data_IF_278031411321
#
_entry.id   IF_278031411321
#
_cell.length_a   1.000
_cell.length_b   1.000
_cell.length_c   1.000
_cell.angle_alpha   90.00
_cell.angle_beta   90.00
_cell.angle_gamma   90.00
#
_symmetry.space_group_name_H-M   'P 1'
#
loop_
_entity.id
_entity.type
_entity.pdbx_description
1 polymer ?
#
# COMPACT_ATOMS: atom_id res chain seq x y z
N UNK A 1 -27.87 30.42 44.65
CA UNK A 1 -28.87 32.22 43.87
C UNK A 1 -29.33 30.71 42.27
N UNK A 2 -30.28 31.17 42.48
CA UNK A 2 -31.43 30.98 41.73
C UNK A 2 -30.85 31.00 40.08
N UNK A 3 -32.00 30.50 38.95
CA UNK A 3 -32.56 30.13 38.42
C UNK A 3 -33.01 31.12 37.24
N UNK A 4 -33.19 30.78 35.74
CA UNK A 4 -34.58 30.79 35.25
C UNK A 4 -33.56 30.74 33.31
N UNK A 5 -34.29 29.93 32.33
CA UNK A 5 -35.30 29.33 31.95
C UNK A 5 -35.40 30.41 30.86
N UNK A 6 -35.63 30.51 29.42
CA UNK A 6 -36.85 30.85 28.38
C UNK A 6 -36.93 29.90 27.46
N UNK A 7 -37.90 28.81 27.26
CA UNK A 7 -38.68 28.44 26.25
C UNK A 7 -39.41 29.95 24.99
N UNK A 8 -39.29 29.61 23.63
CA UNK A 8 -40.38 30.53 23.03
C UNK A 8 -40.30 29.77 22.07
N UNK A 9 -42.00 28.80 21.81
CA UNK A 9 -42.72 27.85 21.16
C UNK A 9 -43.35 29.22 20.37
N UNK A 10 -43.95 29.64 18.89
CA UNK A 10 -44.95 30.40 17.96
C UNK A 10 -45.66 29.14 17.96
N UNK A 11 -47.09 29.14 17.64
CA UNK A 11 -47.39 28.59 16.42
C UNK A 11 -49.18 29.69 16.05
N UNK A 12 -49.19 29.39 15.16
CA UNK A 12 -50.75 29.93 14.36
C UNK A 12 -50.69 30.76 13.60
N UNK A 13 -51.02 30.94 12.00
CA UNK A 13 -52.56 30.71 12.22
C UNK A 13 -52.98 31.03 10.57
N UNK A 14 -54.13 29.89 10.25
CA UNK A 14 -54.62 29.63 9.03
C UNK A 14 -54.63 30.42 7.93
N UNK A 15 -54.92 30.42 6.81
CA UNK A 15 -55.54 30.58 5.25
C UNK A 15 -56.73 29.56 5.16
N UNK A 16 -57.34 29.60 4.91
CA UNK A 16 -58.30 28.26 4.12
C UNK A 16 -58.86 28.80 2.38
N UNK A 17 -58.96 28.08 1.93
CA UNK A 17 -59.37 28.04 0.29
C UNK A 17 -59.72 26.79 0.00
N UNK A 18 -61.13 26.87 -0.31
CA UNK A 18 -61.97 25.75 -0.57
C UNK A 18 -61.92 25.97 -2.32
N UNK A 19 -62.09 23.96 -2.88
CA UNK A 19 -61.49 23.62 -4.12
C UNK A 19 -62.18 22.49 -4.33
N UNK A 20 -63.15 22.72 -5.36
CA UNK A 20 -63.82 21.04 -5.60
C UNK A 20 -62.92 19.94 -6.01
N UNK A 21 -63.19 19.21 -5.43
CA UNK A 21 -62.63 17.43 -5.82
C UNK A 21 -63.10 17.18 -7.55
N UNK A 22 -62.46 16.77 -8.46
CA UNK A 22 -62.94 16.07 -9.84
C UNK A 22 -62.66 14.66 -9.35
N UNK A 23 -63.71 13.48 -9.42
CA UNK A 23 -63.54 12.27 -9.28
C UNK A 23 -62.00 11.80 -9.70
N UNK A 24 -61.34 11.01 -9.09
CA UNK A 24 -60.13 9.97 -9.88
C UNK A 24 -60.58 9.03 -10.77
N UNK A 25 -60.46 9.37 -12.35
CA UNK A 25 -60.41 8.43 -13.36
C UNK A 25 -59.32 7.17 -12.77
N UNK A 26 -59.58 6.14 -12.85
CA UNK A 26 -58.73 4.73 -13.11
C UNK A 26 -57.57 5.17 -14.16
N UNK A 27 -55.73 5.74 -13.77
CA UNK A 27 -54.77 5.44 -14.02
C UNK A 27 -54.41 3.83 -14.47
N UNK A 28 -54.34 3.51 -15.46
CA UNK A 28 -53.74 2.94 -16.01
C UNK A 28 -51.98 2.43 -15.35
N UNK A 29 -51.43 1.33 -14.50
CA UNK A 29 -49.71 1.51 -14.43
C UNK A 29 -49.13 1.01 -15.85
N UNK A 30 -48.14 2.17 -15.67
CA UNK A 30 -46.90 1.50 -16.88
C UNK A 30 -46.44 0.14 -16.35
N UNK A 31 -46.35 -0.74 -17.67
CA UNK A 31 -45.74 -1.65 -17.37
C UNK A 31 -43.71 -1.57 -16.97
N UNK A 32 -43.61 -2.52 -16.22
CA UNK A 32 -41.92 -2.36 -15.47
C UNK A 32 -40.99 -2.44 -16.48
N UNK A 33 -40.30 -1.13 -16.36
CA UNK A 33 -38.74 -0.69 -17.34
C UNK A 33 -38.09 -2.02 -16.76
N UNK A 34 -37.77 -3.04 -17.84
CA UNK A 34 -36.61 -3.50 -17.11
C UNK A 34 -35.53 -3.27 -16.74
N UNK A 35 -34.53 -2.92 -16.13
CA UNK A 35 -33.48 -2.72 -16.24
C UNK A 35 -32.51 -3.23 -16.23
N UNK A 36 -31.84 -3.29 -17.55
CA UNK A 36 -30.89 -4.03 -18.07
C UNK A 36 -29.89 -4.13 -17.34
N UNK A 37 -29.49 -4.71 -16.31
CA UNK A 37 -27.89 -4.72 -15.67
C UNK A 37 -27.19 -5.05 -16.89
N UNK A 38 -26.00 -4.06 -17.55
CA UNK A 38 -24.81 -4.23 -18.16
C UNK A 38 -24.10 -5.14 -17.47
N UNK A 39 -23.83 -6.41 -17.74
CA UNK A 39 -22.71 -7.87 -17.73
C UNK A 39 -21.76 -6.73 -18.03
N UNK A 40 -20.59 -6.07 -17.12
CA UNK A 40 -19.41 -5.79 -17.61
C UNK A 40 -18.56 -7.12 -18.10
N UNK A 41 -18.20 -7.00 -19.17
CA UNK A 41 -17.24 -8.12 -19.13
C UNK A 41 -15.92 -7.29 -18.53
N UNK A 42 -15.35 -8.21 -17.90
CA UNK A 42 -14.13 -8.59 -17.09
C UNK A 42 -12.70 -8.29 -18.31
N UNK A 43 -12.36 -7.38 -18.01
CA UNK A 43 -11.08 -6.66 -19.18
C UNK A 43 -10.09 -7.51 -18.13
N UNK A 44 -8.87 -8.13 -19.44
CA UNK A 44 -8.36 -9.33 -18.74
C UNK A 44 -7.27 -8.85 -18.33
N UNK A 45 -7.14 -8.58 -16.76
CA UNK A 45 -6.32 -8.12 -16.36
C UNK A 45 -4.62 -8.58 -16.71
N UNK A 46 -3.51 -7.91 -16.83
CA UNK A 46 -2.67 -8.23 -17.80
C UNK A 46 -1.53 -8.58 -15.85
N UNK A 47 -1.09 -9.96 -15.99
CA UNK A 47 -0.26 -10.12 -15.34
C UNK A 47 1.01 -9.27 -15.33
N UNK A 48 1.48 -8.42 -13.73
CA UNK A 48 2.66 -7.84 -13.37
C UNK A 48 3.75 -7.74 -14.63
N UNK A 49 4.14 -9.07 -14.25
CA UNK A 49 5.52 -10.04 -14.96
C UNK A 49 5.23 -10.09 -16.75
N UNK A 50 4.34 -9.66 -17.26
CA UNK A 50 3.86 -9.82 -18.38
C UNK A 50 3.94 -7.98 -18.82
N UNK A 51 3.81 -7.44 -17.92
CA UNK A 51 3.57 -6.38 -18.16
C UNK A 51 4.89 -5.13 -18.13
N UNK A 52 6.16 -6.03 -17.00
CA UNK A 52 7.41 -5.78 -17.07
C UNK A 52 8.01 -7.29 -16.50
N UNK A 53 8.78 -6.98 -18.56
CA UNK A 53 9.38 -8.09 -18.64
C UNK A 53 10.95 -8.60 -17.63
N UNK A 54 10.85 -9.02 -17.19
CA UNK A 54 12.37 -9.46 -16.17
C UNK A 54 13.72 -9.65 -17.15
N UNK A 55 13.42 -9.82 -18.45
CA UNK A 55 14.43 -10.06 -19.00
C UNK A 55 15.10 -8.70 -19.55
N UNK A 56 14.44 -7.86 -19.97
CA UNK A 56 14.48 -6.39 -20.11
C UNK A 56 14.99 -5.92 -18.52
N UNK A 57 15.42 -5.71 -17.17
CA UNK A 57 15.67 -5.47 -16.76
C UNK A 57 17.01 -5.85 -16.63
N UNK A 58 18.32 -4.68 -16.54
CA UNK A 58 19.51 -4.94 -16.16
C UNK A 58 20.09 -3.74 -14.82
N UNK A 59 20.79 -4.64 -14.34
CA UNK A 59 21.44 -4.00 -13.02
C UNK A 59 22.72 -3.67 -13.58
N UNK A 60 23.00 -1.99 -13.56
CA UNK A 60 24.78 -1.65 -13.73
C UNK A 60 25.01 -1.95 -12.34
N UNK A 61 25.86 -3.23 -12.17
CA UNK A 61 26.26 -3.67 -10.59
C UNK A 61 27.61 -2.84 -9.92
N UNK A 62 28.06 -2.04 -10.59
CA UNK A 62 29.55 -0.88 -10.66
C UNK A 62 30.49 -2.04 -10.06
N UNK A 63 30.65 -3.06 -10.61
CA UNK A 63 31.62 -4.03 -10.24
C UNK A 63 31.68 -4.69 -8.65
N UNK A 64 30.59 -5.09 -8.13
CA UNK A 64 29.53 -5.78 -7.48
C UNK A 64 30.02 -7.43 -7.91
N UNK A 65 30.37 -7.90 -7.08
CA UNK A 65 31.77 -9.40 -7.41
C UNK A 65 30.05 -10.67 -7.35
N UNK A 66 28.62 -10.30 -6.83
CA UNK A 66 27.35 -11.05 -7.00
C UNK A 66 26.60 -11.63 -8.14
N UNK A 67 27.04 -12.75 -8.23
CA UNK A 67 25.57 -12.77 -9.47
C UNK A 67 24.31 -11.88 -8.86
N UNK A 68 23.32 -11.82 -10.11
CA UNK A 68 22.18 -11.61 -9.70
C UNK A 68 21.28 -12.26 -10.42
N UNK A 69 19.96 -12.63 -10.27
CA UNK A 69 19.20 -12.81 -11.12
C UNK A 69 17.38 -11.83 -10.84
N UNK A 70 16.76 -11.58 -11.72
CA UNK A 70 15.71 -11.04 -12.05
C UNK A 70 14.61 -12.34 -11.81
N UNK A 71 13.91 -11.82 -10.85
CA UNK A 71 12.62 -13.52 -11.01
C UNK A 71 11.75 -12.57 -11.04
N UNK A 72 10.73 -13.04 -11.79
CA UNK A 72 9.23 -13.51 -11.81
C UNK A 72 8.65 -13.93 -10.56
N UNK A 73 8.29 -13.72 -9.25
CA UNK A 73 7.86 -14.44 -8.18
C UNK A 73 6.19 -14.46 -8.44
N UNK A 74 5.45 -14.99 -8.29
CA UNK A 74 3.85 -15.57 -8.59
C UNK A 74 3.34 -14.78 -7.13
N UNK A 75 2.10 -14.57 -6.84
CA UNK A 75 1.09 -13.97 -6.02
C UNK A 75 1.29 -14.84 -5.02
N UNK A 76 1.71 -14.74 -3.35
CA UNK A 76 1.61 -15.15 -2.71
C UNK A 76 0.50 -14.65 -1.55
N UNK A 77 -0.62 -15.37 -1.47
CA UNK A 77 -2.13 -14.73 -0.81
C UNK A 77 -2.01 -14.32 0.74
N UNK A 78 -2.55 -13.23 0.94
CA UNK A 78 -2.94 -12.75 2.66
C UNK A 78 -2.58 -14.48 3.61
N UNK A 79 -1.55 -14.26 4.47
CA UNK A 79 -1.87 -15.08 5.46
C UNK A 79 -1.32 -14.28 6.75
N UNK A 80 -2.88 -14.53 7.37
CA UNK A 80 -2.47 -13.87 8.99
C UNK A 80 -2.44 -15.23 10.22
N UNK A 81 -2.40 -16.28 9.85
CA UNK A 81 -2.46 -17.62 10.59
C UNK A 81 -0.94 -18.26 10.77
N UNK A 82 0.51 -17.95 10.75
CA UNK A 82 1.62 -18.13 11.26
C UNK A 82 2.38 -16.41 11.71
N UNK A 83 2.96 -16.50 13.38
CA UNK A 83 3.78 -15.85 13.60
C UNK A 83 4.83 -15.19 12.91
N UNK A 84 5.71 -14.21 12.66
CA UNK A 84 5.76 -12.98 13.82
C UNK A 84 4.81 -12.40 13.15
N UNK A 85 3.93 -12.20 11.94
CA UNK A 85 3.23 -11.68 11.52
C UNK A 85 2.40 -11.72 10.51
N UNK A 86 1.36 -11.12 10.07
CA UNK A 86 0.71 -11.54 8.55
C UNK A 86 1.96 -11.41 7.16
N UNK A 87 1.49 -12.09 6.07
CA UNK A 87 2.01 -11.42 4.81
C UNK A 87 1.50 -11.69 3.82
N UNK A 88 2.22 -11.97 2.82
CA UNK A 88 1.49 -11.76 1.48
C UNK A 88 1.86 -10.85 0.42
N UNK A 89 2.29 -11.23 -0.47
CA UNK A 89 2.60 -10.29 -1.64
C UNK A 89 1.73 -10.67 -2.79
N UNK A 90 1.62 -9.65 -4.04
CA UNK A 90 0.91 -9.85 -5.24
C UNK A 90 2.06 -10.44 -6.20
N UNK A 91 1.62 -10.98 -7.15
CA UNK A 91 2.68 -10.87 -8.64
C UNK A 91 3.57 -9.74 -8.65
N UNK A 92 4.82 -9.79 -8.47
CA UNK A 92 6.00 -8.97 -8.39
C UNK A 92 7.30 -9.69 -8.86
N UNK A 93 8.36 -8.45 -9.41
CA UNK A 93 9.40 -8.56 -9.33
C UNK A 93 10.45 -8.38 -8.15
N UNK A 94 11.43 -9.89 -7.84
CA UNK A 94 12.51 -9.89 -6.75
C UNK A 94 13.80 -10.15 -7.96
N UNK A 95 14.15 -9.30 -7.20
CA UNK A 95 15.99 -9.20 -7.77
C UNK A 95 16.77 -9.68 -6.29
N UNK A 96 17.60 -10.93 -6.78
CA UNK A 96 18.27 -11.67 -6.03
C UNK A 96 19.29 -11.36 -6.38
N UNK A 97 20.42 -11.53 -5.40
CA UNK A 97 21.95 -11.35 -5.46
C UNK A 97 22.57 -12.42 -4.34
N UNK A 98 23.80 -13.37 -4.88
CA UNK A 98 24.00 -14.17 -4.40
C UNK A 98 23.30 -15.23 -3.99
N UNK A 99 22.05 -15.37 -2.86
CA UNK A 99 20.60 -16.41 -2.92
C UNK A 99 20.14 -16.14 -3.98
N UNK A 100 19.92 -17.19 -5.33
CA UNK A 100 19.34 -16.39 -6.43
C UNK A 100 17.75 -17.23 -6.78
N UNK A 101 17.71 -18.14 -6.16
CA UNK A 101 16.25 -18.81 -5.66
C UNK A 101 15.03 -17.97 -4.98
N UNK A 102 14.11 -17.03 -5.33
CA UNK A 102 13.50 -16.60 -4.12
C UNK A 102 12.82 -17.56 -3.42
N UNK A 103 12.69 -18.72 -3.88
CA UNK A 103 12.53 -19.60 -1.96
C UNK A 103 13.49 -20.36 -1.71
N UNK A 104 14.58 -19.78 -1.38
CA UNK A 104 16.17 -20.11 -0.67
C UNK A 104 16.26 -18.99 0.21
N UNK A 105 15.88 -17.56 -0.03
CA UNK A 105 16.25 -16.59 0.48
C UNK A 105 16.14 -16.61 2.20
N UNK A 106 16.77 -16.04 3.02
CA UNK A 106 16.97 -15.39 4.24
C UNK A 106 16.72 -14.14 4.43
N UNK A 107 16.65 -14.00 5.78
CA UNK A 107 16.58 -12.08 6.11
C UNK A 107 17.44 -11.72 5.90
N UNK A 108 18.82 -12.55 5.68
CA UNK A 108 20.29 -11.62 5.62
C UNK A 108 20.53 -11.55 4.19
N UNK A 109 19.47 -12.25 3.03
CA UNK A 109 20.29 -11.97 1.92
C UNK A 109 19.55 -10.67 1.21
N UNK A 110 20.37 -10.16 0.31
CA UNK A 110 20.27 -9.08 -0.40
C UNK A 110 19.30 -8.98 -1.15
N UNK A 111 17.86 -8.06 -1.36
CA UNK A 111 16.75 -8.12 -2.11
C UNK A 111 16.69 -6.71 -2.23
N UNK A 112 16.17 -6.89 -4.17
CA UNK A 112 15.59 -5.64 -4.79
C UNK A 112 13.98 -6.55 -4.69
N UNK A 113 12.76 -5.61 -4.18
CA UNK A 113 11.11 -5.97 -4.66
C UNK A 113 10.73 -4.72 -5.33
N UNK A 114 10.09 -5.01 -7.05
CA UNK A 114 9.63 -4.24 -7.61
C UNK A 114 8.17 -4.69 -7.69
N UNK A 115 7.30 -3.86 -6.85
CA UNK A 115 5.76 -4.41 -6.33
C UNK A 115 4.86 -3.47 -7.27
N UNK A 116 3.64 -4.12 -8.34
CA UNK A 116 2.52 -3.06 -8.43
C UNK A 116 1.51 -2.35 -6.59
N UNK A 117 1.86 -0.83 -6.74
CA UNK A 117 1.73 -0.65 -5.40
C UNK A 117 0.18 -0.70 -5.40
N UNK A 118 -0.64 -0.70 -5.72
CA UNK A 118 -2.22 -0.69 -5.83
C UNK A 118 -2.62 -2.40 -5.36
N UNK A 119 -2.26 -2.99 -5.99
CA UNK A 119 -2.24 -4.57 -5.78
C UNK A 119 -1.77 -4.98 -4.51
N UNK A 120 -0.69 -4.27 -4.05
CA UNK A 120 -0.33 -4.92 -2.93
C UNK A 120 -0.86 -4.47 -1.54
N UNK A 121 -1.86 -3.33 -2.22
CA UNK A 121 -2.69 -2.59 -1.35
C UNK A 121 -3.96 -3.08 -1.03
N UNK A 122 -4.87 -3.83 -2.10
CA UNK A 122 -6.29 -3.90 -2.86
C UNK A 122 -6.00 -5.69 -2.10
N UNK A 123 -4.88 -6.67 -1.94
CA UNK A 123 -4.96 -7.50 -1.53
C UNK A 123 -4.68 -7.56 0.08
N UNK A 124 -4.40 -6.85 0.78
CA UNK A 124 -4.53 -6.82 2.11
C UNK A 124 -5.83 -5.78 2.53
N UNK A 125 -6.12 -4.71 2.10
CA UNK A 125 -7.35 -4.23 2.42
C UNK A 125 -8.83 -5.00 1.86
N UNK A 126 -8.76 -6.37 1.18
CA UNK A 126 -9.81 -6.69 1.10
C UNK A 126 -9.48 -8.56 2.04
N UNK A 127 -8.38 -8.30 2.74
CA UNK A 127 -8.46 -9.07 4.38
C UNK A 127 -8.87 -8.61 5.62
N UNK A 128 -9.52 -7.25 4.95
CA UNK A 128 -9.44 -6.22 6.03
C UNK A 128 -8.32 -5.74 6.89
N UNK A 129 -7.22 -5.62 6.38
CA UNK A 129 -5.93 -5.46 7.52
C UNK A 129 -4.84 -4.28 6.24
N UNK A 130 -5.81 -3.26 7.02
CA UNK A 130 -5.14 -1.74 6.33
C UNK A 130 -3.99 -1.42 6.94
N UNK A 131 -2.74 -2.55 7.32
CA UNK A 131 -1.62 -2.19 7.47
C UNK A 131 -0.50 -1.76 6.23
N UNK A 132 -0.90 -2.34 5.18
CA UNK A 132 0.16 -1.87 4.24
C UNK A 132 -0.35 -0.38 2.97
N UNK A 133 -1.58 -0.87 2.94
CA UNK A 133 -2.37 0.66 2.95
C UNK A 133 -2.16 2.00 4.08
N UNK A 134 -1.62 2.01 4.99
CA UNK A 134 -1.98 3.09 6.00
C UNK A 134 0.08 3.05 6.02
N UNK A 135 1.30 2.11 5.46
CA UNK A 135 2.33 2.24 5.16
C UNK A 135 3.03 3.03 4.35
N UNK A 136 2.02 2.22 3.08
CA UNK A 136 2.24 3.01 2.00
C UNK A 136 1.82 4.58 1.80
N UNK A 137 0.88 4.69 2.36
CA UNK A 137 0.87 6.39 2.70
C UNK A 137 1.42 7.16 3.59
N UNK A 138 1.77 6.83 4.08
CA UNK A 138 3.13 7.50 5.53
C UNK A 138 4.52 7.41 4.78
N UNK A 139 4.82 6.42 3.85
CA UNK A 139 6.03 6.57 2.79
C UNK A 139 6.03 7.67 2.11
N UNK A 140 4.82 7.60 1.39
CA UNK A 140 4.34 8.66 0.35
C UNK A 140 4.34 10.34 1.25
N UNK A 141 3.77 10.14 2.09
CA UNK A 141 3.68 11.73 3.11
C UNK A 141 5.29 11.64 3.41
N UNK A 142 6.13 10.90 3.75
CA UNK A 142 7.28 11.29 4.23
C UNK A 142 8.35 11.36 2.96
N UNK A 143 8.19 11.01 1.80
CA UNK A 143 9.06 11.61 0.33
C UNK A 143 7.99 12.67 -0.34
N UNK A 144 6.93 12.91 0.08
CA UNK A 144 6.37 14.09 -0.22
C UNK A 144 7.05 14.98 0.68
N UNK A 145 7.14 15.20 1.44
CA UNK A 145 7.39 16.27 2.72
C UNK A 145 8.79 16.60 3.03
N UNK A 146 9.39 15.47 2.75
CA UNK A 146 11.31 15.39 2.70
C UNK A 146 11.95 16.06 3.85
N UNK A 147 11.59 16.24 5.40
CA UNK A 147 11.52 16.63 6.57
C UNK A 147 13.20 16.63 5.98
N UNK A 148 13.63 17.76 6.85
CA UNK A 148 15.39 18.19 7.18
C UNK A 148 15.80 16.82 7.58
N UNK A 149 15.59 16.26 8.51
CA UNK A 149 15.64 15.11 9.15
C UNK A 149 15.15 13.84 8.88
N UNK A 150 15.42 13.20 8.24
CA UNK A 150 14.63 11.70 8.16
C UNK A 150 14.65 10.75 9.35
N UNK A 151 13.50 10.62 9.63
CA UNK A 151 12.64 9.62 10.79
C UNK A 151 14.05 9.00 11.39
N UNK A 152 14.62 8.59 12.78
CA UNK A 152 15.42 7.66 12.97
C UNK A 152 14.89 6.40 13.73
N UNK A 153 13.33 6.31 13.40
CA UNK A 153 12.35 5.40 14.44
C UNK A 153 11.49 5.20 13.85
N UNK A 154 10.46 4.09 13.72
CA UNK A 154 8.91 4.29 13.23
C UNK A 154 9.15 4.09 11.17
N UNK A 155 10.23 4.03 11.22
CA UNK A 155 9.80 4.34 9.03
C UNK A 155 9.27 3.38 8.92
N UNK A 156 8.05 3.37 7.99
CA UNK A 156 7.23 2.09 7.64
C UNK A 156 8.69 1.31 6.62
N UNK A 157 8.28 0.00 7.16
CA UNK A 157 9.07 -1.05 6.22
C UNK A 157 8.40 -1.97 5.25
N UNK A 158 8.20 -2.00 4.24
CA UNK A 158 7.65 -2.79 3.16
C UNK A 158 8.60 -4.05 2.43
N UNK A 159 7.97 -4.70 1.74
CA UNK A 159 7.18 -5.84 2.01
C UNK A 159 8.00 -6.39 3.51
N UNK A 160 6.44 -7.21 4.41
CA UNK A 160 7.28 -7.44 5.62
C UNK A 160 7.43 -8.79 5.61
N UNK A 161 7.40 -9.54 4.18
CA UNK A 161 7.58 -10.94 4.60
C UNK A 161 8.89 -11.38 4.90
N UNK A 162 10.26 -11.06 5.40
CA UNK A 162 11.48 -11.07 5.92
C UNK A 162 11.63 -10.19 7.21
N UNK A 163 10.58 -9.53 7.31
CA UNK A 163 10.68 -8.68 8.42
C UNK A 163 10.60 -9.49 10.02
N UNK A 164 11.53 -9.71 10.13
CA UNK A 164 11.47 -10.23 11.78
C UNK A 164 11.52 -9.75 13.31
N UNK A 165 10.94 -8.33 13.24
CA UNK A 165 11.08 -7.76 14.05
C UNK A 165 10.53 -5.80 13.94
N UNK A 166 11.09 -5.19 14.72
CA UNK A 166 10.46 -3.94 14.10
C UNK A 166 11.73 -3.16 13.90
N UNK A 167 11.28 -1.89 13.11
CA UNK A 167 12.80 -0.73 12.64
C UNK A 167 12.99 -0.18 13.93
N UNK A 168 13.95 -0.55 15.04
CA UNK A 168 14.65 0.55 15.81
C UNK A 168 15.72 1.22 15.66
N UNK A 169 15.87 1.05 14.96
CA UNK A 169 17.33 2.38 14.09
C UNK A 169 17.02 2.17 12.56
N UNK A 170 16.76 4.03 12.44
CA UNK A 170 17.25 4.45 10.78
C UNK A 170 18.23 5.36 11.34
N UNK A 171 19.30 5.51 10.57
CA UNK A 171 20.67 6.34 10.65
C UNK A 171 21.13 6.34 8.96
N UNK A 172 21.95 7.96 8.85
CA UNK A 172 22.14 8.38 7.77
C UNK A 172 21.30 8.58 6.38
N UNK A 173 20.18 8.38 6.98
CA UNK A 173 19.08 8.47 5.94
C UNK A 173 19.23 9.84 4.96
N UNK A 174 18.35 9.98 4.03
CA UNK A 174 18.72 10.49 2.68
C UNK A 174 17.18 10.21 1.67
N UNK A 175 17.01 11.52 1.48
CA UNK A 175 15.81 11.33 0.25
C UNK A 175 16.82 11.36 -1.16
N UNK A 176 16.13 10.48 -2.13
CA UNK A 176 16.93 10.46 -3.80
C UNK A 176 15.54 10.74 -4.45
N UNK A 177 15.98 11.29 -5.93
CA UNK A 177 14.83 11.85 -6.41
C UNK A 177 15.85 11.62 -8.03
N UNK A 178 15.30 10.63 -8.51
CA UNK A 178 15.42 10.93 -10.28
C UNK A 178 14.69 11.11 -11.22
N UNK A 179 13.81 11.98 -10.92
CA UNK A 179 12.85 12.53 -11.61
C UNK A 179 11.25 11.51 -11.60
N UNK A 180 11.48 10.18 -12.17
CA UNK A 180 10.13 9.59 -12.46
C UNK A 180 9.79 8.32 -11.37
N UNK A 181 11.41 8.63 -10.26
CA UNK A 181 11.20 7.51 -9.18
C UNK A 181 11.81 8.00 -8.04
N UNK A 182 11.16 8.01 -6.77
CA UNK A 182 11.95 8.56 -5.59
C UNK A 182 11.49 7.72 -4.44
N UNK A 183 12.02 8.26 -3.06
CA UNK A 183 12.15 7.34 -2.08
C UNK A 183 13.37 7.87 -0.76
N UNK A 184 13.18 7.20 0.28
CA UNK A 184 13.85 7.48 1.15
C UNK A 184 15.56 6.12 0.94
N UNK A 185 16.53 6.15 1.86
CA UNK A 185 17.48 5.44 2.08
C UNK A 185 17.76 5.76 3.03
N UNK A 186 18.34 4.48 3.93
CA UNK A 186 18.55 4.44 5.28
C UNK A 186 19.48 3.37 5.86
N UNK A 187 20.52 3.42 6.52
CA UNK A 187 20.84 2.17 7.60
C UNK A 187 20.22 1.64 8.61
N UNK A 188 19.55 0.58 8.82
CA UNK A 188 18.67 -0.08 9.82
C UNK A 188 18.98 -1.18 10.15
N UNK A 189 17.96 -1.14 11.28
CA UNK A 189 17.94 -2.90 11.76
C UNK A 189 16.91 -3.06 12.32
N UNK A 190 16.63 -4.57 12.06
CA UNK A 190 15.45 -5.11 12.33
C UNK A 190 15.74 -5.92 14.35
N UNK A 191 15.23 -5.64 14.80
CA UNK A 191 14.92 -6.39 16.13
C UNK A 191 13.94 -6.47 16.71
N UNK A 192 13.59 -7.79 18.41
CA UNK A 192 12.47 -7.49 18.92
C UNK A 192 12.96 -7.30 20.15
N UNK A 193 14.87 -7.42 20.59
CA UNK A 193 15.00 -7.89 21.57
C UNK A 193 16.46 -6.40 21.62
N UNK A 194 16.30 -6.13 23.40
CA UNK A 194 17.34 -5.01 23.41
C UNK A 194 19.34 -5.56 23.20
N UNK A 195 19.43 -5.89 22.20
CA UNK A 195 20.63 -6.28 21.67
C UNK A 195 21.31 -5.21 21.20
N UNK A 196 22.48 -5.10 21.33
CA UNK A 196 23.64 -4.15 20.73
C UNK A 196 23.51 -4.19 19.24
N UNK A 197 23.89 -2.54 18.53
CA UNK A 197 24.11 -2.83 17.28
C UNK A 197 25.33 -3.40 16.93
N UNK A 198 25.00 -4.23 16.13
CA UNK A 198 26.44 -4.87 15.18
C UNK A 198 26.33 -5.08 13.30
N UNK A 199 27.84 -4.55 13.13
CA UNK A 199 27.66 -5.02 11.76
C UNK A 199 26.68 -5.81 10.96
N UNK A 200 26.40 -7.00 11.64
CA UNK A 200 25.67 -8.09 11.02
C UNK A 200 24.34 -7.52 11.24
N UNK A 201 23.81 -7.06 12.11
CA UNK A 201 22.64 -6.59 11.53
C UNK A 201 22.05 -5.30 11.42
N UNK A 202 23.33 -4.91 10.53
CA UNK A 202 22.82 -3.29 10.03
C UNK A 202 22.34 -3.60 8.53
N UNK A 203 21.47 -3.11 7.90
CA UNK A 203 21.16 -3.08 6.67
C UNK A 203 21.20 -1.98 6.03
N UNK A 204 21.36 -2.06 4.56
CA UNK A 204 20.70 -0.31 3.70
C UNK A 204 19.43 -0.95 3.37
N UNK A 205 18.94 0.07 3.67
CA UNK A 205 17.09 0.23 3.01
C UNK A 205 17.30 1.65 2.06
N UNK A 206 16.11 0.73 0.76
CA UNK A 206 16.03 2.31 0.13
C UNK A 206 14.16 1.86 -0.04
N UNK A 207 13.41 2.96 -0.38
CA UNK A 207 11.98 2.43 -0.17
C UNK A 207 11.33 3.53 -0.87
N UNK A 208 11.08 3.40 -1.86
CA UNK A 208 10.11 4.69 -2.54
C UNK A 208 9.34 4.01 -3.87
N UNK A 209 8.71 5.17 -5.17
CA UNK A 209 7.62 4.87 -5.68
C UNK A 209 8.38 5.49 -6.79
N UNK A 210 7.87 4.40 -8.12
CA UNK A 210 7.96 4.60 -9.25
C UNK A 210 6.71 4.82 -10.32
N UNK A 211 7.12 5.60 -11.63
CA UNK A 211 5.72 6.24 -11.91
C UNK A 211 4.96 7.36 -11.75
N UNK A 212 4.15 8.07 -12.86
CA UNK A 212 3.78 9.49 -12.65
C UNK A 212 2.68 8.95 -11.41
N UNK A 213 2.44 8.39 -10.72
CA UNK A 213 1.07 7.99 -9.62
C UNK A 213 1.90 6.89 -9.29
N UNK A 214 2.86 6.88 -8.87
CA UNK A 214 3.23 6.08 -7.69
C UNK A 214 2.54 4.29 -8.16
N UNK A 215 2.76 3.83 -9.34
CA UNK A 215 1.90 2.59 -9.68
C UNK A 215 3.01 1.60 -9.19
N UNK A 216 4.66 2.02 -9.00
CA UNK A 216 4.84 0.74 -8.65
C UNK A 216 5.74 1.18 -7.17
N UNK A 217 5.65 0.47 -6.20
CA UNK A 217 6.66 0.25 -5.22
C UNK A 217 7.81 -0.32 -5.31
N UNK A 218 8.67 0.03 -5.04
CA UNK A 218 10.22 -0.45 -5.35
C UNK A 218 11.11 -0.40 -3.62
N UNK A 219 11.42 -1.18 -2.99
CA UNK A 219 11.81 -1.66 -2.00
C UNK A 219 13.28 -2.41 -2.26
N UNK A 220 14.37 -1.88 -1.35
CA UNK A 220 15.62 -2.99 -1.10
C UNK A 220 16.01 -2.96 0.34
N UNK A 221 17.03 -4.19 0.33
CA UNK A 221 16.88 -4.65 1.95
C UNK A 221 18.57 -5.43 1.63
#
# INVERSE_FOLDING_TARGET
MKKRVLFILVALLLAACGGNEPTPTPTVAPPPVVVSTATETPIPTVSFCKAVDPSQLHLNTLGLPYPYQVNCVPERPYDASMPPGPVGLPEHIQINFATLDPAAVTPLDPIIYIIPAQAYVAMWDAAGDTTVSQNMQRLRDLVASKPQAVPTSSNPILPMELATGFNNLAVQGSYLDFGYWDGVRFVGRFEQSPNPVTNQNLYYYFQGFAGENDEVFVSMR
#
